data_IF_473302745682
#
_entry.id   IF_473302745682
#
_cell.length_a   1.000
_cell.length_b   1.000
_cell.length_c   1.000
_cell.angle_alpha   90.00
_cell.angle_beta   90.00
_cell.angle_gamma   90.00
#
_symmetry.space_group_name_H-M   'P 1'
#
loop_
_entity.id
_entity.type
_entity.pdbx_description
1 polymer ?
#
# COMPACT_ATOMS: atom_id res chain seq x y z
N UNK A 1 24.03 15.22 24.39
CA UNK A 1 23.24 14.24 24.30
C UNK A 1 21.96 14.40 23.80
N UNK A 2 21.50 15.07 22.56
CA UNK A 2 19.68 15.46 22.05
C UNK A 2 19.21 13.91 22.33
N UNK A 3 18.44 13.77 23.24
CA UNK A 3 17.40 12.43 23.75
C UNK A 3 16.48 13.14 22.20
N UNK A 4 16.57 12.59 21.11
CA UNK A 4 15.57 12.75 19.64
C UNK A 4 14.52 11.74 20.75
N UNK A 5 13.41 12.35 20.70
CA UNK A 5 11.94 11.96 21.21
C UNK A 5 11.50 11.53 20.05
N UNK A 6 11.85 10.28 19.84
CA UNK A 6 10.84 9.25 18.99
C UNK A 6 9.27 9.43 19.18
N UNK A 7 8.95 10.46 18.63
CA UNK A 7 7.63 10.42 18.57
C UNK A 7 6.16 9.83 17.00
N UNK A 8 6.25 8.42 17.57
CA UNK A 8 4.98 8.34 16.11
C UNK A 8 3.56 8.11 16.98
N UNK A 9 3.65 8.88 15.62
CA UNK A 9 1.99 9.48 15.61
C UNK A 9 0.92 7.85 15.15
N UNK A 10 0.92 6.73 16.03
CA UNK A 10 -0.20 5.43 15.71
C UNK A 10 -0.50 5.98 15.53
N UNK A 11 -1.51 6.43 15.80
CA UNK A 11 -3.30 6.97 14.95
C UNK A 11 -2.76 7.45 13.50
N UNK A 12 -2.18 8.03 12.69
CA UNK A 12 -1.72 8.68 11.59
C UNK A 12 -1.34 7.38 10.75
N UNK A 13 -0.68 6.56 11.79
CA UNK A 13 0.26 5.18 10.58
C UNK A 13 -1.01 4.51 10.61
N UNK A 14 -1.96 4.19 11.48
CA UNK A 14 -3.35 3.09 11.20
C UNK A 14 -4.07 3.77 9.81
N UNK A 15 -4.12 5.21 10.08
CA UNK A 15 -4.97 6.20 8.94
C UNK A 15 -3.98 5.95 7.61
N UNK A 16 -3.19 5.57 7.07
CA UNK A 16 -1.92 5.34 6.46
C UNK A 16 -2.29 4.41 5.83
N UNK A 17 -2.11 3.27 6.61
CA UNK A 17 -2.51 1.86 6.45
C UNK A 17 -3.56 1.55 5.85
N UNK A 18 -4.85 2.41 6.11
CA UNK A 18 -6.61 1.92 5.95
C UNK A 18 -6.33 2.87 4.28
N UNK A 19 -5.74 4.27 4.51
CA UNK A 19 -5.61 4.95 2.75
C UNK A 19 -4.83 4.03 1.88
N UNK A 20 -3.94 3.14 2.38
CA UNK A 20 -2.81 2.17 1.24
C UNK A 20 -3.87 1.25 0.61
N UNK A 21 -4.83 0.64 1.78
CA UNK A 21 -5.73 -0.37 1.37
C UNK A 21 -6.38 -0.13 0.36
N UNK A 22 -7.24 1.33 0.46
CA UNK A 22 -8.34 1.95 -0.25
C UNK A 22 -7.85 2.01 -1.72
N UNK A 23 -6.54 2.43 -1.98
CA UNK A 23 -5.89 2.73 -3.00
C UNK A 23 -5.31 1.76 -3.38
N UNK A 24 -5.27 0.33 -2.94
CA UNK A 24 -4.48 -0.63 -3.39
C UNK A 24 -6.44 -1.44 -4.34
N UNK A 25 -7.30 -1.58 -3.48
CA UNK A 25 -8.59 -1.71 -3.67
C UNK A 25 -9.26 -0.80 -5.46
N UNK A 26 -8.95 0.44 -5.13
CA UNK A 26 -9.08 1.04 -6.47
C UNK A 26 -8.10 0.07 -7.46
N UNK A 27 -7.42 0.32 -7.64
CA UNK A 27 -6.13 -0.73 -8.76
C UNK A 27 -6.66 -1.47 -9.06
N UNK A 28 -6.94 -2.65 -8.26
CA UNK A 28 -7.50 -3.82 -8.50
C UNK A 28 -8.78 -3.92 -8.80
N UNK A 29 -9.56 -2.94 -8.82
CA UNK A 29 -11.04 -2.79 -9.63
C UNK A 29 -11.53 -2.32 -10.57
N UNK A 30 -10.37 -1.91 -11.33
CA UNK A 30 -10.19 -1.34 -12.07
C UNK A 30 -10.60 -1.85 -13.64
N UNK A 31 -11.89 -2.45 -14.02
CA UNK A 31 -12.37 -3.16 -15.15
C UNK A 31 -12.00 -2.83 -16.33
N UNK A 32 -11.58 -4.08 -17.00
CA UNK A 32 -11.23 -3.44 -18.42
C UNK A 32 -12.16 -4.00 -19.42
N UNK A 33 -12.87 -2.89 -19.50
CA UNK A 33 -13.40 -2.77 -20.39
C UNK A 33 -13.30 -2.33 -22.08
N UNK A 34 -12.17 -2.51 -21.72
CA UNK A 34 -10.85 -2.89 -23.75
C UNK A 34 -11.09 -3.84 -24.15
N UNK A 35 -12.13 -5.27 -23.93
CA UNK A 35 -12.36 -5.83 -24.71
C UNK A 35 -13.75 -6.06 -25.86
N UNK A 36 -14.72 -5.29 -24.66
CA UNK A 36 -15.76 -3.93 -25.34
C UNK A 36 -15.51 -3.03 -26.44
N UNK A 37 -14.59 -2.62 -25.78
CA UNK A 37 -14.45 -1.33 -26.46
C UNK A 37 -13.26 -1.86 -27.99
N UNK A 38 -12.45 -2.85 -28.26
CA UNK A 38 -12.00 -3.25 -28.91
C UNK A 38 -12.85 -3.76 -30.03
N UNK A 39 -14.10 -4.49 -29.62
CA UNK A 39 -14.76 -5.02 -30.71
C UNK A 39 -15.74 -4.02 -31.10
N UNK A 40 -16.09 -3.26 -30.31
CA UNK A 40 -16.91 -1.83 -31.32
C UNK A 40 -16.28 -1.39 -32.04
N UNK A 41 -14.85 -0.85 -32.45
CA UNK A 41 -13.80 -0.41 -33.33
C UNK A 41 -13.83 -0.67 -34.88
N UNK A 42 -14.51 -1.74 -34.99
CA UNK A 42 -14.64 -2.28 -36.11
C UNK A 42 -13.08 -2.28 -36.96
N UNK A 43 -12.42 -1.96 -36.28
CA UNK A 43 -11.05 -2.09 -37.48
C UNK A 43 -9.79 -2.81 -36.93
N UNK A 44 -9.23 -3.88 -37.27
CA UNK A 44 -8.51 -4.66 -36.52
C UNK A 44 -7.04 -4.35 -35.85
N UNK A 45 -6.47 -3.08 -36.50
CA UNK A 45 -5.41 -2.67 -35.75
C UNK A 45 -5.29 -1.53 -34.99
N UNK A 46 -6.66 -0.99 -34.48
CA UNK A 46 -7.39 0.07 -33.80
C UNK A 46 -7.82 -0.88 -32.35
N UNK A 47 -8.32 -2.00 -32.75
CA UNK A 47 -8.87 -3.06 -31.60
C UNK A 47 -7.25 -3.90 -30.81
N UNK A 48 -6.39 -4.20 -31.44
CA UNK A 48 -5.21 -4.37 -31.45
C UNK A 48 -4.32 -3.26 -30.74
N UNK A 49 -4.59 -2.21 -30.61
CA UNK A 49 -3.82 -1.16 -29.75
C UNK A 49 -4.59 -0.69 -28.49
N UNK A 50 -5.96 -0.91 -28.79
CA UNK A 50 -7.06 -0.80 -27.51
C UNK A 50 -6.26 -1.57 -26.45
N UNK A 51 -6.76 -3.61 -26.98
CA UNK A 51 -6.07 -4.24 -26.44
C UNK A 51 -4.75 -4.04 -25.32
N UNK A 52 -3.50 -4.17 -26.78
CA UNK A 52 -2.66 -3.63 -25.84
C UNK A 52 -2.33 -2.48 -24.89
N UNK A 53 -3.06 -1.33 -25.22
CA UNK A 53 -2.58 -0.42 -24.18
C UNK A 53 -3.39 -0.70 -22.84
N UNK A 54 -4.61 -1.57 -22.97
CA UNK A 54 -5.49 -1.85 -21.67
C UNK A 54 -4.67 -3.05 -20.58
N UNK A 55 -4.03 -3.90 -21.78
CA UNK A 55 -3.31 -4.99 -21.13
C UNK A 55 -2.01 -4.18 -20.28
N UNK A 56 -0.94 -3.27 -21.15
CA UNK A 56 -0.34 -2.30 -19.84
C UNK A 56 -0.75 -1.37 -18.55
N UNK A 57 -1.94 -1.19 -19.05
CA UNK A 57 -2.42 -0.38 -18.14
C UNK A 57 -2.75 -1.03 -16.70
N UNK A 58 -3.35 -2.16 -17.08
CA UNK A 58 -3.75 -3.54 -15.88
C UNK A 58 -2.60 -3.70 -15.49
N UNK A 59 -1.39 -4.41 -16.36
CA UNK A 59 0.28 -4.70 -15.57
C UNK A 59 0.56 -3.67 -14.66
N UNK A 60 0.23 -2.10 -14.87
CA UNK A 60 0.93 -0.77 -14.52
C UNK A 60 0.20 -1.14 -13.24
N UNK A 61 -1.21 -1.17 -12.99
CA UNK A 61 -1.69 -1.24 -11.46
C UNK A 61 -1.64 -2.23 -11.04
N UNK A 62 -1.43 -3.40 -11.46
CA UNK A 62 -0.85 -5.03 -11.11
C UNK A 62 0.48 -4.12 -9.73
N UNK A 63 1.42 -3.65 -10.97
CA UNK A 63 2.92 -3.54 -10.01
C UNK A 63 2.53 -2.35 -9.10
N UNK A 64 1.95 -1.02 -9.02
CA UNK A 64 1.79 -0.63 -7.99
C UNK A 64 0.72 -0.84 -6.73
N UNK A 65 -0.07 -1.97 -6.86
CA UNK A 65 -0.89 -2.91 -5.96
C UNK A 65 -0.05 -3.11 -5.60
N UNK A 66 1.19 -3.65 -5.97
CA UNK A 66 2.49 -4.53 -5.36
C UNK A 66 2.95 -3.46 -4.36
N UNK A 67 3.39 -2.89 -4.82
CA UNK A 67 4.44 -1.43 -3.95
C UNK A 67 3.43 -1.10 -3.16
N UNK A 68 2.15 -0.43 -3.29
CA UNK A 68 1.75 -0.02 -2.02
C UNK A 68 1.55 -1.40 -0.98
N UNK A 69 1.57 -2.61 -1.10
CA UNK A 69 1.32 -3.80 -0.73
C UNK A 69 2.86 -3.96 0.57
N UNK A 70 4.29 -3.49 -0.66
CA UNK A 70 5.12 -3.37 0.12
C UNK A 70 5.61 -2.32 0.95
N UNK A 71 4.82 -1.46 1.11
CA UNK A 71 4.89 -0.46 2.06
C UNK A 71 3.69 -0.66 3.13
N UNK A 72 2.91 -0.78 3.36
CA UNK A 72 2.20 -1.10 3.99
C UNK A 72 2.39 -2.64 4.71
N UNK A 73 3.91 -3.43 4.31
CA UNK A 73 4.28 -4.01 5.26
C UNK A 73 5.73 -3.87 6.14
N UNK A 74 6.15 -2.58 4.89
CA UNK A 74 7.03 -1.97 5.89
C UNK A 74 6.65 -1.04 7.14
N UNK A 75 5.64 -0.38 7.30
CA UNK A 75 4.82 0.53 8.16
C UNK A 75 4.40 -0.28 9.01
N UNK A 76 3.82 -1.75 9.09
CA UNK A 76 3.55 -2.42 9.76
C UNK A 76 4.66 -2.97 10.89
N UNK A 77 6.05 -3.44 10.22
CA UNK A 77 6.72 -3.51 10.36
C UNK A 77 7.68 -2.52 11.48
N UNK A 78 7.12 -1.16 11.23
CA UNK A 78 7.55 -0.37 12.33
C UNK A 78 6.73 -0.50 13.34
N UNK A 79 5.67 -0.22 13.23
CA UNK A 79 4.81 0.05 13.91
C UNK A 79 4.78 -1.36 15.33
N UNK A 80 5.32 -2.24 14.84
CA UNK A 80 5.12 -3.55 15.49
C UNK A 80 6.69 -3.48 16.25
N UNK A 81 7.64 -2.58 15.97
CA UNK A 81 9.55 -2.38 16.06
C UNK A 81 9.08 -1.52 17.41
N UNK A 82 8.15 -0.60 17.26
CA UNK A 82 7.94 0.79 18.35
C UNK A 82 7.01 0.28 19.23
N UNK A 83 6.03 -0.63 19.35
CA UNK A 83 5.25 -1.14 20.15
C UNK A 83 5.78 -2.28 20.76
N UNK A 84 7.02 -2.89 20.75
CA UNK A 84 7.85 -4.11 21.58
C UNK A 84 8.42 -2.95 22.06
N UNK A 85 9.49 -2.10 21.70
CA UNK A 85 10.65 -1.36 22.11
C UNK A 85 10.25 -0.29 23.40
N UNK A 86 8.49 0.50 23.10
CA UNK A 86 8.03 1.05 24.42
C UNK A 86 7.85 -0.10 24.99
N UNK A 87 7.31 -1.78 25.08
CA UNK A 87 6.94 -2.62 25.94
C UNK A 87 7.80 -2.83 27.12
N UNK A 88 8.91 -3.04 26.23
CA UNK A 88 10.88 -3.46 26.91
C UNK A 88 11.12 -2.22 28.12
N UNK A 89 10.83 -0.92 27.11
CA UNK A 89 11.23 0.18 28.20
C UNK A 89 10.36 0.28 29.11
N UNK A 90 8.41 0.21 29.31
CA UNK A 90 7.64 -0.21 30.38
C UNK A 90 8.29 -1.13 31.65
N UNK A 91 8.35 -2.20 31.07
CA UNK A 91 9.23 -3.00 31.85
C UNK A 91 10.44 -2.69 32.43
N UNK A 92 11.30 -2.44 31.90
CA UNK A 92 12.56 -1.79 32.59
C UNK A 92 12.22 -0.96 33.84
N UNK A 93 11.16 0.42 33.25
CA UNK A 93 11.05 1.20 34.16
C UNK A 93 9.51 0.58 35.68
N UNK A 94 9.01 -0.13 35.17
CA UNK A 94 8.00 -0.32 36.37
C UNK A 94 9.12 -1.57 36.98
N UNK A 95 9.75 -2.42 36.73
CA UNK A 95 10.38 -3.44 36.74
C UNK A 95 11.70 -2.91 37.80
N UNK A 96 12.25 -1.76 37.50
CA UNK A 96 13.43 -1.00 38.33
C UNK A 96 13.19 -0.71 39.87
N UNK A 97 12.07 -1.06 40.32
CA UNK A 97 11.74 -0.89 41.89
C UNK A 97 11.46 -1.97 42.76
N UNK A 98 12.42 -2.80 42.93
CA UNK A 98 12.65 -3.77 43.13
C UNK A 98 14.08 -4.43 43.98
#
# INVERSE_FOLDING_TARGET
MARTSLNIDGLGLEALLADLAAVKAEFESGDSSASATAEACGHARLAEKISSFATNGNDRRAQLAEQITELGEALSTIDTTFTEVEQELEGVLLGGDK
#
